data_IF_001986905541
#
_entry.id   IF_001986905541
#
_cell.length_a   1.000
_cell.length_b   1.000
_cell.length_c   1.000
_cell.angle_alpha   90.00
_cell.angle_beta   90.00
_cell.angle_gamma   90.00
#
_symmetry.space_group_name_H-M   'P 1'
#
loop_
_entity.id
_entity.type
_entity.pdbx_description
1 polymer ?
#
# COMPACT_ATOMS: atom_id res chain seq x y z
N UNK A 1 -22.05 -17.01 -2.50
CA UNK A 1 -22.28 -16.28 -2.15
C UNK A 1 -20.58 -15.22 -1.64
N UNK A 2 -19.65 -16.23 -1.80
CA UNK A 2 -18.41 -16.13 -1.61
C UNK A 2 -17.29 -15.40 -2.82
N UNK A 3 -18.15 -15.58 -3.98
CA UNK A 3 -17.79 -15.29 -4.97
C UNK A 3 -17.92 -14.17 -5.65
N UNK A 4 -19.17 -13.44 -5.18
CA UNK A 4 -19.41 -11.66 -5.03
C UNK A 4 -18.66 -11.42 -4.64
N UNK A 5 -18.18 -11.69 -3.42
CA UNK A 5 -17.43 -10.76 -2.34
C UNK A 5 -15.85 -10.69 -2.88
N UNK A 6 -15.53 -11.70 -3.55
CA UNK A 6 -14.36 -12.07 -4.46
C UNK A 6 -14.09 -11.06 -5.34
N UNK A 7 -15.01 -10.98 -6.17
CA UNK A 7 -15.05 -10.06 -7.23
C UNK A 7 -14.42 -8.31 -6.91
N UNK A 8 -15.83 -8.05 -5.40
CA UNK A 8 -16.32 -6.96 -5.55
C UNK A 8 -14.91 -6.39 -4.67
N UNK A 9 -14.15 -6.85 -3.49
CA UNK A 9 -12.73 -6.73 -3.14
C UNK A 9 -11.79 -6.19 -4.11
N UNK A 10 -11.90 -7.25 -5.30
CA UNK A 10 -10.94 -7.48 -6.51
C UNK A 10 -11.22 -6.04 -7.47
N UNK A 11 -12.13 -5.86 -7.69
CA UNK A 11 -12.78 -4.64 -8.25
C UNK A 11 -12.14 -3.27 -7.67
N UNK A 12 -12.32 -3.37 -6.68
CA UNK A 12 -12.13 -2.15 -5.38
C UNK A 12 -10.64 -1.99 -5.07
N UNK A 13 -9.70 -3.24 -5.07
CA UNK A 13 -8.52 -2.89 -5.16
C UNK A 13 -8.09 -2.68 -6.68
N UNK A 14 -8.59 -3.21 -7.29
CA UNK A 14 -7.81 -3.09 -9.00
C UNK A 14 -8.02 -1.06 -9.54
N UNK A 15 -9.67 -0.74 -9.06
CA UNK A 15 -9.96 0.56 -8.92
C UNK A 15 -8.60 1.80 -8.62
N UNK A 16 -8.19 1.11 -7.28
CA UNK A 16 -7.15 1.91 -6.20
C UNK A 16 -6.02 2.02 -6.88
N UNK A 17 -5.71 0.86 -7.22
CA UNK A 17 -4.22 0.56 -7.99
C UNK A 17 -4.18 1.30 -9.00
N UNK A 18 -5.44 1.51 -10.54
CA UNK A 18 -5.09 2.32 -11.50
C UNK A 18 -4.79 3.82 -11.34
N UNK A 19 -5.61 4.21 -10.13
CA UNK A 19 -5.93 5.48 -9.56
C UNK A 19 -3.85 5.71 -9.60
N UNK A 20 -3.59 5.09 -8.09
CA UNK A 20 -1.89 4.98 -8.28
C UNK A 20 -1.06 4.61 -9.18
N UNK A 21 -1.20 4.75 -10.51
CA UNK A 21 -0.18 4.54 -11.31
C UNK A 21 -0.07 3.24 -11.30
N UNK A 22 -0.19 2.26 -10.19
CA UNK A 22 0.38 0.82 -10.31
C UNK A 22 0.13 -0.23 -10.98
N UNK A 23 0.82 -1.01 -11.54
CA UNK A 23 0.24 -2.42 -12.24
C UNK A 23 -0.16 -3.61 -11.00
N UNK A 24 -1.16 -4.03 -11.79
CA UNK A 24 -1.63 -5.10 -11.57
C UNK A 24 -0.79 -6.18 -11.09
N UNK A 25 -0.39 -7.06 -12.16
CA UNK A 25 0.63 -7.94 -12.04
C UNK A 25 1.90 -7.32 -11.03
N UNK A 26 2.76 -6.21 -11.80
CA UNK A 26 3.09 -5.67 -10.67
C UNK A 26 3.45 -6.00 -8.94
N UNK A 27 2.32 -5.02 -8.87
CA UNK A 27 1.62 -5.15 -8.02
C UNK A 27 1.70 -6.62 -6.60
N UNK A 28 0.78 -7.13 -7.44
CA UNK A 28 0.44 -8.61 -6.91
C UNK A 28 2.29 -9.45 -6.78
N UNK A 29 2.55 -9.16 -7.68
CA UNK A 29 3.84 -10.39 -7.62
C UNK A 29 5.38 -9.68 -6.17
N UNK A 30 4.95 -8.37 -6.28
CA UNK A 30 5.97 -7.23 -5.13
C UNK A 30 5.22 -8.06 -3.71
N UNK A 31 3.80 -8.27 -3.82
CA UNK A 31 3.11 -8.60 -2.66
C UNK A 31 3.34 -9.80 -1.83
N UNK A 32 3.57 -10.90 -3.23
CA UNK A 32 3.95 -11.98 -2.42
C UNK A 32 5.36 -12.45 -2.16
N UNK A 33 6.29 -11.68 -2.70
CA UNK A 33 7.78 -11.06 -2.38
C UNK A 33 7.60 -10.31 -0.80
N UNK A 34 6.55 -10.12 0.05
CA UNK A 34 6.71 -9.33 1.05
C UNK A 34 7.37 -7.96 0.69
N UNK A 35 7.25 -7.25 -0.29
CA UNK A 35 7.74 -6.03 -0.45
C UNK A 35 7.01 -4.87 0.53
N UNK A 36 7.58 -4.41 1.07
CA UNK A 36 7.16 -3.43 2.44
C UNK A 36 6.16 -2.48 1.56
N UNK A 37 6.36 -1.62 0.44
CA UNK A 37 5.46 -0.76 0.18
C UNK A 37 3.94 -1.59 -0.41
N UNK A 38 3.92 -2.77 -1.04
CA UNK A 38 2.93 -3.18 -1.35
C UNK A 38 2.22 -4.08 0.15
N UNK A 39 2.76 -4.50 0.56
CA UNK A 39 2.18 -5.38 1.91
C UNK A 39 2.02 -4.18 2.68
N UNK A 40 2.08 -2.66 3.06
CA UNK A 40 1.33 -1.82 3.84
C UNK A 40 0.01 -1.18 2.25
N UNK A 41 0.55 -0.86 1.67
CA UNK A 41 -0.69 -0.51 0.40
C UNK A 41 -1.67 -1.73 0.42
N UNK A 42 -1.49 -2.94 0.57
CA UNK A 42 -2.65 -4.01 0.59
C UNK A 42 -3.68 -3.92 2.10
N UNK A 43 -2.73 -3.90 2.87
CA UNK A 43 -3.20 -3.86 4.72
C UNK A 43 -4.23 -2.68 4.27
N UNK A 44 -3.81 -1.28 3.97
CA UNK A 44 -4.75 -0.19 3.44
C UNK A 44 -6.13 -0.18 2.83
N UNK A 45 -5.71 -1.00 1.56
CA UNK A 45 -6.93 -0.83 1.17
C UNK A 45 -7.57 -1.96 1.44
N UNK A 46 -7.46 -2.90 2.08
CA UNK A 46 -8.11 -3.90 2.93
C UNK A 46 -9.10 -3.60 3.85
N UNK A 47 -8.52 -2.71 4.69
CA UNK A 47 -8.88 -1.78 5.79
C UNK A 47 -10.01 -1.46 5.17
N UNK A 48 -9.71 -0.45 4.46
CA UNK A 48 -10.65 0.67 3.97
C UNK A 48 -11.93 -0.30 3.01
N UNK A 49 -11.71 -1.10 2.96
CA UNK A 49 -12.70 -1.94 1.96
C UNK A 49 -13.84 -2.89 3.25
N UNK A 50 -12.93 -3.07 3.93
CA UNK A 50 -14.08 -3.54 4.82
C UNK A 50 -14.86 -2.50 5.96
N UNK A 51 -14.07 -1.79 5.67
CA UNK A 51 -15.12 -0.09 6.34
C UNK A 51 -16.23 -0.10 4.97
N UNK A 52 -16.09 -0.08 4.09
CA UNK A 52 -17.10 0.77 3.53
C UNK A 52 -16.77 1.56 2.91
N UNK A 53 -15.72 1.94 2.94
CA UNK A 53 -15.10 3.00 2.02
C UNK A 53 -15.38 3.50 0.67
N UNK A 54 -15.78 4.63 0.26
CA UNK A 54 -15.61 5.27 -1.19
C UNK A 54 -14.51 4.68 -1.39
N UNK A 55 -14.86 4.57 -3.24
CA UNK A 55 -13.23 4.23 -3.92
C UNK A 55 -12.54 5.79 -3.98
N UNK A 56 -12.69 6.72 -3.90
CA UNK A 56 -12.84 8.12 -4.24
C UNK A 56 -12.18 8.58 -3.07
N UNK A 57 -12.93 8.35 -2.03
CA UNK A 57 -12.33 8.86 -0.61
C UNK A 57 -11.27 7.98 -0.08
N UNK A 58 -11.23 6.37 -0.25
CA UNK A 58 -9.71 5.50 -0.24
C UNK A 58 -9.28 6.20 -0.70
N UNK A 59 -8.82 6.55 -2.55
CA UNK A 59 -7.77 7.17 -2.43
C UNK A 59 -7.04 8.30 -2.30
N UNK A 60 -8.05 9.47 -1.72
CA UNK A 60 -7.73 10.09 -1.15
C UNK A 60 -6.76 10.16 0.18
N UNK A 61 -7.48 8.78 1.12
CA UNK A 61 -7.08 8.67 2.17
C UNK A 61 -5.30 7.84 2.00
N UNK A 62 -5.16 7.19 0.75
CA UNK A 62 -3.95 6.74 0.70
C UNK A 62 -2.91 7.38 0.87
N UNK A 63 -3.55 8.64 -0.49
CA UNK A 63 -2.61 9.61 -1.17
C UNK A 63 -2.14 10.67 0.16
N UNK A 64 -2.68 10.98 1.15
CA UNK A 64 -2.66 11.68 2.51
C UNK A 64 -1.78 10.63 3.19
N UNK A 65 -1.81 8.59 3.74
CA UNK A 65 -0.91 8.49 4.28
C UNK A 65 0.30 8.16 3.01
N UNK A 66 0.45 7.75 2.21
CA UNK A 66 1.69 7.85 1.23
C UNK A 66 2.23 9.23 1.27
N UNK A 67 1.82 10.38 1.54
CA UNK A 67 2.51 11.59 2.06
C UNK A 67 3.60 11.55 3.36
N UNK A 68 2.60 11.28 4.33
CA UNK A 68 3.20 11.11 5.90
C UNK A 68 4.20 10.19 5.56
N UNK A 69 4.19 9.64 5.17
CA UNK A 69 5.43 7.86 5.25
C UNK A 69 6.08 8.29 4.14
N UNK A 70 6.21 9.05 3.49
CA UNK A 70 7.32 9.81 2.06
C UNK A 70 8.24 10.97 3.16
N UNK A 71 7.36 11.84 3.42
CA UNK A 71 8.02 13.47 4.29
C UNK A 71 8.17 12.81 5.47
N UNK A 72 7.96 12.28 6.18
CA UNK A 72 8.12 11.97 7.51
C UNK A 72 9.65 10.49 8.15
N UNK A 73 10.83 10.63 7.66
CA UNK A 73 11.68 9.94 8.02
C UNK A 73 12.08 9.35 9.09
N UNK A 74 11.34 10.19 10.12
CA UNK A 74 11.66 9.57 11.61
C UNK A 74 10.33 8.57 11.85
N UNK A 75 9.76 8.34 10.87
CA UNK A 75 8.19 7.24 11.28
C UNK A 75 8.86 6.21 10.46
N UNK A 76 9.04 6.61 9.23
CA UNK A 76 9.87 5.77 7.88
C UNK A 76 10.15 4.12 8.65
N UNK A 77 9.79 3.21 8.04
CA UNK A 77 10.22 1.92 8.03
C UNK A 77 11.48 1.87 7.59
N UNK A 78 12.52 2.30 7.24
CA UNK A 78 13.55 2.49 6.36
C UNK A 78 14.23 2.77 7.72
N UNK A 79 15.21 1.91 8.39
CA UNK A 79 16.71 2.24 9.13
C UNK A 79 17.73 3.05 8.31
N UNK A 80 17.73 4.20 8.55
CA UNK A 80 19.07 4.29 7.92
C UNK A 80 19.97 3.19 8.04
N UNK A 81 21.18 2.96 7.42
CA UNK A 81 22.05 1.79 7.68
C UNK A 81 23.12 3.15 8.43
N UNK A 82 23.20 2.38 9.56
CA UNK A 82 24.46 3.06 10.51
C UNK A 82 25.68 3.23 9.31
N UNK A 83 26.56 4.73 10.01
CA UNK A 83 27.47 4.59 8.78
C UNK A 83 28.62 3.97 9.60
N UNK A 84 29.07 3.04 8.67
CA UNK A 84 30.11 2.18 9.06
C UNK A 84 31.28 2.66 9.36
N UNK A 85 31.36 2.55 10.75
CA UNK A 85 32.61 3.17 12.06
C UNK A 85 33.65 2.55 11.03
N UNK A 86 34.30 3.24 10.42
CA UNK A 86 35.79 3.25 10.15
C UNK A 86 36.96 3.15 10.79
N UNK A 87 37.51 2.24 11.12
CA UNK A 87 38.28 1.50 12.46
C UNK A 87 39.83 2.87 12.11
N UNK A 88 39.81 2.97 13.22
CA UNK A 88 41.18 3.87 13.87
C UNK A 88 42.47 4.15 13.22
#
# INVERSE_FOLDING_TARGET
MEYIEYNSKHQYMSNILKMLHLKMDIFMYNLAHHNSYETILYRWIHKLYSKGISIDDAIQLIYKARNILLLNPKNGLCSTPEPIDTPS
#
